data_IF_365253332174
#
_entry.id   IF_365253332174
#
_cell.length_a   1.000
_cell.length_b   1.000
_cell.length_c   1.000
_cell.angle_alpha   90.00
_cell.angle_beta   90.00
_cell.angle_gamma   90.00
#
_symmetry.space_group_name_H-M   'P 1'
#
loop_
_entity.id
_entity.type
_entity.pdbx_description
1 polymer ?
#
# COMPACT_ATOMS: atom_id res chain seq x y z
N UNK A 1 0.25 -10.21 8.77
CA UNK A 1 -1.22 -11.38 8.98
C UNK A 1 -2.06 -10.19 9.65
N UNK A 2 -3.36 -9.95 9.23
CA UNK A 2 -4.46 -9.21 9.65
C UNK A 2 -4.19 -9.02 11.21
N UNK A 3 -4.25 -8.12 11.82
CA UNK A 3 -4.70 -7.56 12.96
C UNK A 3 -6.34 -7.91 13.52
N UNK A 4 -7.50 -7.37 12.37
CA UNK A 4 -8.82 -7.72 12.68
C UNK A 4 -8.84 -9.37 12.21
N UNK A 5 -8.25 -10.08 12.32
CA UNK A 5 -8.35 -11.77 11.35
C UNK A 5 -7.35 -12.44 12.35
N UNK A 6 -6.71 -12.15 13.52
CA UNK A 6 -5.37 -12.48 13.77
C UNK A 6 -5.22 -14.82 14.20
N UNK A 7 -6.22 -15.00 13.94
CA UNK A 7 -6.44 -16.46 14.14
C UNK A 7 -6.62 -17.12 12.93
N UNK A 8 -6.17 -16.04 11.96
CA UNK A 8 -6.39 -17.00 10.33
C UNK A 8 -4.72 -17.32 9.70
N UNK A 9 -4.78 -18.33 9.70
CA UNK A 9 -3.23 -18.49 8.80
C UNK A 9 -2.95 -17.48 7.85
N UNK A 10 -2.03 -16.89 7.53
CA UNK A 10 -1.96 -16.17 6.24
C UNK A 10 -1.19 -17.73 5.32
N UNK A 11 -1.09 -17.65 3.71
CA UNK A 11 -0.72 -17.68 3.34
C UNK A 11 0.68 -18.44 2.94
N UNK A 12 1.53 -17.97 3.32
CA UNK A 12 2.61 -18.72 3.64
C UNK A 12 3.21 -19.50 4.90
N UNK A 13 1.84 -19.40 6.36
CA UNK A 13 1.80 -20.12 6.92
C UNK A 13 0.79 -21.76 6.84
N UNK A 14 0.61 -21.53 5.56
CA UNK A 14 -0.65 -22.47 4.98
C UNK A 14 -0.03 -23.36 3.84
N UNK A 15 1.59 -23.07 3.94
CA UNK A 15 2.18 -23.90 2.95
C UNK A 15 2.83 -23.22 2.05
N UNK A 16 2.12 -21.83 1.42
CA UNK A 16 2.30 -21.29 -0.11
C UNK A 16 3.11 -19.88 0.62
N UNK A 17 4.22 -19.80 0.42
CA UNK A 17 5.33 -18.75 1.14
C UNK A 17 5.49 -18.17 -0.17
N UNK A 18 5.39 -18.62 -1.58
CA UNK A 18 5.61 -17.30 -2.37
C UNK A 18 3.94 -16.94 -2.82
N UNK A 19 2.99 -16.82 -2.31
CA UNK A 19 2.11 -16.14 -2.20
C UNK A 19 1.90 -15.17 -1.50
N UNK A 20 2.05 -13.96 -1.61
CA UNK A 20 2.34 -12.47 -0.91
C UNK A 20 1.25 -11.86 -1.72
N UNK A 21 -0.23 -11.42 -1.08
CA UNK A 21 -0.63 -9.90 -2.09
C UNK A 21 -1.75 -9.41 -0.84
N UNK A 22 -1.17 -8.18 -0.82
CA UNK A 22 -1.97 -6.94 0.20
C UNK A 22 -2.45 -6.22 -1.05
N UNK A 23 -3.67 -5.67 -0.68
CA UNK A 23 -3.80 -4.16 -1.56
C UNK A 23 -3.50 -3.05 -0.22
N UNK A 24 -2.60 -2.09 -1.70
CA UNK A 24 -2.79 -0.81 -0.55
C UNK A 24 -2.87 0.55 -1.39
N UNK A 25 -3.39 1.50 -1.06
CA UNK A 25 -3.60 2.76 -1.09
C UNK A 25 -2.43 3.66 -0.96
N UNK A 26 -2.84 4.72 -1.66
CA UNK A 26 -1.64 5.80 -2.29
C UNK A 26 -2.14 7.40 -2.61
N UNK A 27 -1.68 8.04 -2.07
CA UNK A 27 -2.08 9.63 -2.57
C UNK A 27 -1.03 9.88 -3.82
N UNK A 28 -1.33 10.15 -4.93
CA UNK A 28 -0.49 10.42 -6.22
C UNK A 28 -0.71 12.19 -6.71
N UNK A 29 0.21 12.48 -7.09
CA UNK A 29 0.43 13.40 -7.79
C UNK A 29 0.64 13.73 -9.41
N UNK A 30 0.44 14.70 -10.00
CA UNK A 30 0.80 14.58 -11.61
C UNK A 30 2.52 14.42 -11.36
N UNK A 31 3.33 14.36 -12.90
CA UNK A 31 4.20 14.24 -13.32
C UNK A 31 4.65 16.09 -13.11
N UNK A 32 6.08 15.84 -12.33
CA UNK A 32 6.57 17.27 -12.19
C UNK A 32 6.14 18.17 -11.71
N UNK A 33 5.23 17.41 -10.68
CA UNK A 33 4.78 17.97 -9.07
C UNK A 33 5.96 18.69 -8.57
N UNK A 34 6.68 19.89 -8.32
CA UNK A 34 7.20 20.20 -7.12
C UNK A 34 7.99 19.68 -6.00
N UNK A 35 9.10 19.06 -6.00
CA UNK A 35 9.42 18.56 -4.57
C UNK A 35 8.59 18.94 -3.32
N UNK A 36 9.20 19.69 -2.99
CA UNK A 36 8.72 20.80 -1.74
C UNK A 36 7.10 20.89 -1.75
N UNK A 37 6.13 20.59 -2.97
CA UNK A 37 4.94 20.25 -2.44
C UNK A 37 4.38 19.06 -2.24
N UNK A 38 5.43 17.94 -2.91
CA UNK A 38 5.24 16.79 -2.45
C UNK A 38 5.07 16.52 -1.19
N UNK A 39 6.32 17.11 -0.39
CA UNK A 39 6.71 17.46 1.14
C UNK A 39 5.82 17.37 1.76
N UNK A 40 5.28 18.90 1.38
CA UNK A 40 4.03 19.21 2.21
C UNK A 40 2.62 18.46 1.92
N UNK A 41 2.64 17.84 0.77
CA UNK A 41 1.22 16.95 1.21
C UNK A 41 1.33 15.76 2.18
N UNK A 42 2.80 14.59 1.99
CA UNK A 42 3.46 14.03 2.26
C UNK A 42 3.09 14.19 4.13
N UNK A 43 3.09 15.78 4.83
CA UNK A 43 3.45 15.93 5.84
C UNK A 43 1.87 16.27 6.73
N UNK A 44 0.73 16.75 5.88
CA UNK A 44 -0.22 16.86 5.83
C UNK A 44 -0.99 15.24 5.57
N UNK A 45 -0.87 14.44 5.00
CA UNK A 45 -1.47 13.32 5.03
C UNK A 45 -1.00 12.60 6.47
N UNK A 46 0.09 12.33 6.63
CA UNK A 46 0.82 12.10 7.77
C UNK A 46 0.06 12.09 9.40
N UNK A 47 -0.49 13.44 9.44
CA UNK A 47 -1.04 14.43 10.17
C UNK A 47 -2.22 13.77 10.15
N UNK A 48 -3.31 13.79 9.45
CA UNK A 48 -4.59 13.37 9.34
C UNK A 48 -4.49 11.86 9.82
N UNK A 49 -3.36 11.06 9.01
CA UNK A 49 -3.42 9.56 8.95
C UNK A 49 -2.89 9.83 10.85
N UNK A 50 -2.70 10.33 11.51
CA UNK A 50 -2.14 10.25 13.05
C UNK A 50 -3.87 10.37 14.04
N UNK A 51 -4.94 11.22 13.07
CA UNK A 51 -5.58 11.17 14.06
C UNK A 51 -6.41 9.98 14.32
N UNK A 52 -7.08 9.91 15.57
CA UNK A 52 -7.13 8.29 16.23
C UNK A 52 -8.75 7.52 15.41
N UNK A 53 -9.91 8.72 15.42
CA UNK A 53 -10.73 8.59 14.55
C UNK A 53 -10.72 7.99 13.38
N UNK A 54 -10.24 8.36 12.62
CA UNK A 54 -9.49 8.26 11.63
C UNK A 54 -9.07 7.10 11.22
N UNK A 55 -7.75 6.64 11.77
CA UNK A 55 -7.58 5.42 12.34
C UNK A 55 -8.47 4.15 12.51
N UNK A 56 -9.36 4.25 13.32
CA UNK A 56 -10.22 3.37 13.88
C UNK A 56 -11.33 3.11 12.63
N UNK A 57 -11.98 4.41 11.90
CA UNK A 57 -12.95 4.13 11.10
C UNK A 57 -12.56 3.25 9.67
N UNK A 58 -10.81 3.52 9.08
CA UNK A 58 -9.68 2.76 8.40
C UNK A 58 -9.91 1.25 8.74
N UNK A 59 -9.42 1.12 10.27
CA UNK A 59 -9.28 0.05 10.57
C UNK A 59 -10.70 -0.81 10.73
N UNK A 60 -11.96 -0.50 10.95
CA UNK A 60 -13.43 -1.04 10.94
C UNK A 60 -13.28 -1.65 9.30
N UNK A 61 -13.08 -0.93 8.21
CA UNK A 61 -13.29 -1.40 6.94
C UNK A 61 -11.95 -2.36 6.23
N UNK A 62 -11.25 -2.49 7.41
CA UNK A 62 -9.70 -3.82 7.43
C UNK A 62 -8.89 -3.13 6.46
N UNK A 63 -8.49 -1.88 6.65
CA UNK A 63 -7.53 -0.76 6.37
C UNK A 63 -6.38 -0.90 7.72
N UNK A 64 -5.28 -1.65 7.50
CA UNK A 64 -4.06 -1.14 8.71
C UNK A 64 -3.35 -0.04 8.00
N UNK A 65 -3.46 1.34 8.76
CA UNK A 65 -2.85 2.47 8.38
C UNK A 65 -0.92 2.14 8.56
N UNK A 66 -0.58 2.09 7.42
CA UNK A 66 0.88 2.08 7.56
C UNK A 66 1.17 3.29 6.50
N UNK A 67 1.99 4.56 7.08
CA UNK A 67 2.61 5.85 6.24
C UNK A 67 4.05 5.55 5.86
N UNK A 68 4.00 5.53 4.69
CA UNK A 68 5.18 5.50 4.04
C UNK A 68 6.24 6.48 4.77
N UNK A 69 7.38 5.90 5.13
CA UNK A 69 8.55 6.91 5.98
C UNK A 69 8.86 8.13 4.82
N UNK A 70 8.75 8.04 3.52
CA UNK A 70 8.91 9.35 2.70
C UNK A 70 8.49 9.37 1.34
N UNK A 71 8.07 10.37 0.35
CA UNK A 71 7.87 10.39 -0.52
C UNK A 71 8.79 9.30 -1.28
N UNK A 72 10.22 9.52 -1.82
CA UNK A 72 10.92 8.56 -1.95
C UNK A 72 10.67 7.55 -1.71
N UNK A 73 10.75 6.84 -0.73
CA UNK A 73 10.58 5.29 0.28
C UNK A 73 8.92 4.51 -0.50
N UNK A 74 8.22 5.60 -0.89
CA UNK A 74 6.89 5.40 -1.49
C UNK A 74 6.80 5.27 -2.44
N UNK A 75 7.97 6.17 -3.53
CA UNK A 75 7.87 6.00 -5.08
C UNK A 75 9.00 4.29 -5.39
N UNK A 76 9.99 4.24 -4.55
CA UNK A 76 10.58 2.51 -4.62
C UNK A 76 9.70 1.40 -4.80
N UNK A 77 9.27 1.53 -3.42
CA UNK A 77 8.11 0.54 -3.03
C UNK A 77 6.82 0.23 -4.36
N UNK A 78 6.20 1.55 -4.99
CA UNK A 78 5.09 1.69 -5.82
C UNK A 78 6.04 0.69 -7.30
N UNK A 79 7.71 1.15 -7.54
CA UNK A 79 8.49 0.71 -8.45
C UNK A 79 8.45 -0.74 -8.63
N UNK A 80 8.94 -1.52 -7.03
CA UNK A 80 9.24 -2.62 -6.54
C UNK A 80 7.49 -3.36 -7.03
N UNK A 81 6.84 -3.01 -6.60
CA UNK A 81 5.47 -3.42 -6.32
C UNK A 81 4.75 -3.88 -8.16
N UNK A 82 5.39 -2.65 -8.65
CA UNK A 82 5.12 -2.87 -10.58
C UNK A 82 6.12 -3.76 -10.86
N UNK A 83 7.06 -3.65 -10.72
CA UNK A 83 8.26 -4.92 -11.68
C UNK A 83 7.67 -6.16 -10.81
N UNK A 84 7.02 -6.76 -9.62
CA UNK A 84 6.32 -7.71 -9.24
C UNK A 84 5.33 -8.25 -9.72
N UNK A 85 4.52 -7.30 -9.98
CA UNK A 85 3.22 -7.88 -10.73
C UNK A 85 3.21 -7.87 -12.15
N UNK A 86 4.10 -6.92 -13.11
CA UNK A 86 4.05 -7.22 -14.54
C UNK A 86 4.03 -8.67 -15.14
N UNK A 87 5.10 -9.29 -14.43
CA UNK A 87 5.02 -10.85 -15.51
C UNK A 87 4.01 -11.69 -14.59
N UNK A 88 3.34 -11.62 -13.97
CA UNK A 88 1.99 -12.07 -13.74
C UNK A 88 1.12 -11.41 -14.46
N UNK A 89 0.71 -10.52 -14.74
CA UNK A 89 -0.24 -10.12 -15.77
C UNK A 89 -0.17 -10.61 -17.05
N UNK A 90 1.17 -10.41 -17.41
CA UNK A 90 1.50 -11.01 -18.87
C UNK A 90 1.23 -12.62 -18.56
N UNK A 91 1.82 -13.45 -17.87
CA UNK A 91 1.80 -14.87 -17.70
C UNK A 91 0.21 -15.57 -17.78
N UNK A 92 -0.32 -14.56 -17.35
CA UNK A 92 -1.92 -15.13 -16.70
C UNK A 92 -2.93 -14.44 -18.16
N UNK A 93 -2.04 -13.79 -19.24
CA UNK A 93 -2.82 -13.18 -19.97
C UNK A 93 -3.77 -12.14 -20.14
N UNK A 94 -3.72 -11.67 -18.60
CA UNK A 94 -4.55 -11.05 -18.25
C UNK A 94 -4.80 -9.10 -19.07
N UNK A 95 -5.71 -8.32 -19.94
CA UNK A 95 -6.06 -7.83 -20.13
C UNK A 95 -7.16 -6.73 -19.30
N UNK A 96 -6.71 -5.65 -19.50
CA UNK A 96 -8.10 -4.39 -19.47
C UNK A 96 -8.94 -4.07 -20.20
N UNK A 97 -10.53 -4.54 -20.80
CA UNK A 97 -11.33 -4.15 -21.40
C UNK A 97 -11.46 -2.52 -21.81
#
# INVERSE_FOLDING_TARGET
RSTALPALPTTGEAGFPQIEASTWFALLATGGTPPERIARLHAALNEVLAEPELRRKLAEGGVDVEPSESPAAFGDYFAADRARWAPVVRRAGMRVE
#
